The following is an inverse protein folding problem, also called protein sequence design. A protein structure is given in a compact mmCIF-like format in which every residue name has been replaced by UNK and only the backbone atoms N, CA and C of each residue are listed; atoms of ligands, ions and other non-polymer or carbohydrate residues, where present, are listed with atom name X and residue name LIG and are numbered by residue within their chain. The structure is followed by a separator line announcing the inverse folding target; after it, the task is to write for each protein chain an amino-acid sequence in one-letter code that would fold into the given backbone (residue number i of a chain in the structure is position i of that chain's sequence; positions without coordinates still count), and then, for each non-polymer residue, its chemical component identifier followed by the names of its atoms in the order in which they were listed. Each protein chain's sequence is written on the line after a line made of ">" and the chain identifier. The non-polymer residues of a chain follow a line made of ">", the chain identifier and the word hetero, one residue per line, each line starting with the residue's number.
data_IF_369520754170
#
_entry.id   IF_369520754170
#
_cell.length_a   1.000
_cell.length_b   1.000
_cell.length_c   1.000
_cell.angle_alpha   90.00
_cell.angle_beta   90.00
_cell.angle_gamma   90.00
#
_symmetry.space_group_name_H-M   'P 1'
#
loop_
_entity.id
_entity.type
_entity.pdbx_description
1 polymer ?
#
# COMPACT_ATOMS: atom_id res chain seq x y z
N UNK A 1 -10.11 -7.04 32.50
CA UNK A 1 -8.75 -6.88 31.52
C UNK A 1 -8.39 -5.51 31.58
N UNK A 2 -6.99 -5.14 31.76
CA UNK A 2 -6.95 -3.42 31.90
C UNK A 2 -6.95 -2.90 30.92
N UNK A 3 -8.03 -2.16 31.21
CA UNK A 3 -8.29 -0.65 29.79
C UNK A 3 -7.19 -0.44 28.80
N UNK A 4 -5.81 0.07 29.78
CA UNK A 4 -5.21 0.47 29.08
C UNK A 4 -4.12 -0.51 27.64
N UNK A 5 -4.46 -1.99 28.12
CA UNK A 5 -3.69 -2.17 27.13
C UNK A 5 -4.70 -2.75 25.58
N UNK A 6 -5.85 -2.44 26.17
CA UNK A 6 -6.91 -2.61 24.86
C UNK A 6 -6.65 -0.92 24.12
N UNK A 7 -6.97 -0.05 24.76
CA UNK A 7 -6.57 1.49 24.19
C UNK A 7 -5.18 1.37 23.39
N UNK A 8 -4.10 0.69 23.89
CA UNK A 8 -2.57 0.70 23.36
C UNK A 8 -3.03 -0.11 21.87
N UNK A 9 -3.77 -1.10 22.01
CA UNK A 9 -3.49 -2.06 20.90
C UNK A 9 -4.61 -1.05 19.89
N UNK A 10 -5.57 -0.59 20.42
CA UNK A 10 -6.59 0.33 19.44
C UNK A 10 -5.83 1.62 18.81
N UNK A 11 -5.05 2.20 19.66
CA UNK A 11 -4.31 3.04 18.88
C UNK A 11 -3.41 3.16 18.13
N UNK A 12 -2.75 1.50 17.93
CA UNK A 12 -1.90 1.38 16.99
C UNK A 12 -2.33 0.49 16.13
N UNK A 13 -3.14 -0.31 15.94
CA UNK A 13 -4.15 -0.36 15.25
C UNK A 13 -4.43 0.58 14.01
N UNK A 14 -5.50 1.70 14.77
CA UNK A 14 -5.71 2.59 13.91
C UNK A 14 -4.11 3.52 13.41
N UNK A 15 -3.74 3.68 13.91
CA UNK A 15 -1.85 4.27 13.66
C UNK A 15 -1.32 3.80 12.13
N UNK A 16 -1.60 2.27 12.37
CA UNK A 16 -1.32 1.14 11.45
C UNK A 16 -2.14 1.56 10.47
N UNK A 17 -2.86 1.28 10.48
CA UNK A 17 -4.63 1.53 9.31
C UNK A 17 -4.39 2.79 8.72
N UNK A 18 -4.14 4.50 9.42
CA UNK A 18 -4.24 5.68 8.64
C UNK A 18 -2.41 5.61 8.00
N UNK A 19 -1.22 4.91 8.35
CA UNK A 19 -0.53 4.84 7.72
C UNK A 19 -0.45 3.58 6.77
N UNK A 20 -1.26 2.87 6.44
CA UNK A 20 -1.42 2.22 5.65
C UNK A 20 -1.95 2.70 4.32
N UNK A 21 -3.22 3.45 4.52
CA UNK A 21 -3.66 3.85 3.58
C UNK A 21 -2.93 5.60 3.74
N UNK A 22 -2.46 6.19 3.96
CA UNK A 22 -1.73 6.94 3.77
C UNK A 22 -0.49 6.92 2.68
N UNK A 23 0.11 5.85 2.76
CA UNK A 23 1.57 5.16 2.34
C UNK A 23 0.69 4.89 0.86
N UNK A 24 -0.89 3.83 0.96
CA UNK A 24 -0.90 3.55 -0.33
C UNK A 24 -1.09 4.63 -1.38
N UNK A 25 -1.38 6.19 -0.90
CA UNK A 25 -2.35 7.24 -1.65
C UNK A 25 -0.29 7.84 -2.12
N UNK A 26 0.12 7.97 -1.23
CA UNK A 26 1.30 8.68 -1.40
C UNK A 26 2.37 7.79 -2.71
N UNK A 27 2.19 6.26 -2.67
CA UNK A 27 2.62 5.59 -3.40
C UNK A 27 2.40 5.80 -4.45
N UNK A 28 0.74 5.84 -4.54
CA UNK A 28 0.24 5.94 -6.02
C UNK A 28 0.23 7.56 -6.55
N UNK A 29 0.15 8.23 -6.01
CA UNK A 29 0.09 9.46 -6.49
C UNK A 29 1.73 9.84 -6.97
N UNK A 30 2.30 9.40 -6.35
CA UNK A 30 3.96 9.51 -6.95
C UNK A 30 4.34 8.31 -7.99
N UNK A 31 3.75 7.56 -8.26
CA UNK A 31 3.37 6.97 -9.62
C UNK A 31 3.15 7.25 -10.79
N UNK A 32 1.55 7.44 -10.24
CA UNK A 32 1.22 9.15 -11.51
C UNK A 32 1.68 10.06 -11.90
N UNK A 33 2.14 10.89 -10.96
CA UNK A 33 2.76 11.72 -11.05
C UNK A 33 4.35 11.40 -12.19
N UNK A 34 4.96 10.13 -12.07
CA UNK A 34 6.44 9.65 -12.67
C UNK A 34 5.53 9.62 -13.88
N UNK A 35 4.53 8.91 -14.27
CA UNK A 35 3.28 8.85 -15.73
C UNK A 35 3.70 10.02 -16.56
N UNK A 36 3.46 10.99 -15.82
CA UNK A 36 3.30 12.27 -16.68
C UNK A 36 4.60 13.08 -16.83
N UNK A 37 5.44 12.89 -16.54
CA UNK A 37 6.95 13.10 -16.20
C UNK A 37 7.62 13.12 -17.92
N UNK A 38 8.82 14.10 -17.72
CA UNK A 38 9.35 14.06 -19.41
C UNK A 38 10.95 13.65 -19.33
N UNK A 39 10.74 14.18 -17.88
CA UNK A 39 12.55 14.27 -17.45
C UNK A 39 12.82 12.77 -16.60
N UNK A 40 14.37 11.98 -17.40
CA UNK A 40 14.46 10.89 -16.26
C UNK A 40 15.30 11.51 -14.91
N UNK A 41 14.81 12.25 -14.72
CA UNK A 41 15.36 13.36 -13.34
C UNK A 41 13.99 13.57 -11.91
N UNK A 42 13.24 13.95 -12.56
CA UNK A 42 11.93 13.92 -12.43
C UNK A 42 11.24 12.85 -12.32
N UNK A 43 11.15 11.54 -13.37
CA UNK A 43 10.37 10.75 -12.99
C UNK A 43 11.41 9.77 -11.84
N UNK A 44 12.81 9.83 -11.67
CA UNK A 44 13.08 9.18 -10.60
C UNK A 44 13.15 9.81 -9.20
N UNK A 45 12.75 10.73 -9.19
CA UNK A 45 12.40 11.93 -8.10
C UNK A 45 10.99 11.14 -7.36
N UNK A 46 9.79 11.48 -8.34
CA UNK A 46 8.62 11.18 -8.02
C UNK A 46 8.18 8.97 -7.68
N UNK A 47 9.08 8.64 -8.28
CA UNK A 47 9.37 7.33 -7.91
C UNK A 47 10.05 6.90 -6.66
N UNK A 48 10.48 8.22 -6.31
CA UNK A 48 11.53 7.87 -4.73
C UNK A 48 10.44 8.17 -3.92
N UNK A 49 9.56 9.13 -4.23
CA UNK A 49 8.62 9.58 -3.38
C UNK A 49 7.51 8.30 -3.19
N UNK A 50 7.07 7.73 -4.38
CA UNK A 50 6.19 6.63 -4.44
C UNK A 50 6.76 5.57 -3.68
N UNK A 51 7.82 5.39 -3.65
CA UNK A 51 8.65 4.16 -2.52
C UNK A 51 8.68 4.77 -1.21
N UNK A 52 8.63 5.78 -0.96
CA UNK A 52 8.36 5.78 0.51
C UNK A 52 7.57 5.48 0.60
N UNK A 53 6.38 6.04 0.06
CA UNK A 53 4.73 5.86 -0.07
C UNK A 53 4.45 4.37 0.79
N UNK A 54 5.62 2.96 -0.45
CA UNK A 54 5.28 2.32 -0.51
C UNK A 54 5.79 1.44 1.04
N UNK A 55 6.77 1.64 1.00
CA UNK A 55 7.65 1.54 2.97
C UNK A 55 6.66 1.83 3.98
N UNK A 56 5.74 3.17 3.63
CA UNK A 56 4.82 3.21 4.59
C UNK A 56 3.94 2.37 4.24
N UNK A 57 3.47 2.34 3.28
CA UNK A 57 2.03 0.86 3.19
C UNK A 57 2.63 -0.02 4.04
N UNK A 58 3.63 -0.54 3.58
CA UNK A 58 4.07 -2.20 4.39
C UNK A 58 4.07 -1.67 5.65
N UNK A 59 4.75 -0.86 6.34
CA UNK A 59 4.83 -0.89 7.51
C UNK A 59 3.55 -0.79 8.71
N UNK A 60 2.49 0.47 8.00
CA UNK A 60 0.86 0.73 8.78
C UNK A 60 0.45 -0.66 8.18
N UNK A 61 0.55 -1.62 7.42
CA UNK A 61 -0.13 -2.85 7.04
C UNK A 61 0.23 -3.77 8.51
N UNK A 62 1.65 -4.16 8.06
CA UNK A 62 2.21 -4.80 9.62
C UNK A 62 1.27 -4.77 10.69
N UNK A 63 1.64 -3.02 11.27
CA UNK A 63 0.94 -2.46 12.47
C UNK A 63 -0.31 -3.14 12.61
N UNK A 64 -1.20 -2.06 11.41
CA UNK A 64 -2.57 -2.36 11.31
C UNK A 64 -2.85 -4.26 11.49
N UNK A 65 -2.19 -5.11 11.04
CA UNK A 65 -2.39 -6.27 11.08
C UNK A 65 -2.09 -7.17 12.30
N UNK A 66 -0.51 -6.74 12.94
CA UNK A 66 -0.58 -6.93 14.33
C UNK A 66 -1.12 -6.72 15.51
N UNK A 67 -1.90 -5.47 15.55
CA UNK A 67 -2.51 -4.97 16.62
C UNK A 67 -3.80 -5.33 16.37
N UNK A 68 -4.38 -5.76 14.88
CA UNK A 68 -5.55 -5.89 14.98
C UNK A 68 -5.90 -7.13 15.26
N UNK A 69 -4.75 -7.90 15.24
CA UNK A 69 -4.83 -9.16 15.70
C UNK A 69 -4.81 -9.63 17.05
N UNK A 70 -4.18 -8.86 17.85
CA UNK A 70 -3.99 -8.45 19.30
C UNK A 70 -5.02 -7.71 19.44
N UNK A 71 -6.13 -6.98 19.46
CA UNK A 71 -7.15 -6.75 19.44
C UNK A 71 -8.49 -7.92 19.28
N UNK A 72 -8.13 -9.00 18.61
CA UNK A 72 -8.94 -9.91 18.75
C UNK A 72 -8.70 -11.33 19.13
N UNK A 73 -7.66 -11.32 19.66
CA UNK A 73 -7.34 -11.97 21.58
C UNK A 73 -7.53 -10.69 22.47
N UNK A 74 -7.69 -9.89 22.36
CA UNK A 74 -8.21 -8.80 23.59
C UNK A 74 -9.53 -9.07 23.82
N UNK A 75 -10.33 -8.82 22.77
CA UNK A 75 -11.61 -8.39 22.71
C UNK A 75 -12.90 -9.25 22.57
N UNK A 76 -12.32 -10.91 22.95
CA UNK A 76 -13.63 -11.38 23.18
C UNK A 76 -14.25 -11.72 21.73
N UNK A 77 -13.91 -10.95 20.34
CA UNK A 77 -13.85 -10.96 19.23
C UNK A 77 -13.42 -12.38 18.64
N UNK A 78 -14.49 -13.84 18.59
CA UNK A 78 -14.12 -14.57 17.79
C UNK A 78 -13.55 -14.65 16.57
N UNK A 79 -12.43 -15.59 16.45
CA UNK A 79 -11.71 -16.05 14.64
C UNK A 79 -13.41 -16.64 14.45
N UNK A 80 -13.34 -16.02 13.22
CA UNK A 80 -14.98 -15.87 12.82
C UNK A 80 -16.31 -15.05 12.82
N UNK A 81 -15.97 -14.08 12.88
CA UNK A 81 -16.13 -12.74 12.67
C UNK A 81 -15.69 -12.28 11.59
N UNK A 82 -17.31 -12.47 10.32
CA UNK A 82 -16.96 -12.29 8.97
C UNK A 82 -16.07 -11.25 8.59
N UNK A 83 -16.51 -10.27 9.16
CA UNK A 83 -15.64 -8.88 8.84
C UNK A 83 -14.16 -8.98 9.33
N UNK A 84 -13.42 -9.77 10.42
CA UNK A 84 -12.16 -9.81 10.47
C UNK A 84 -11.41 -10.68 9.27
N UNK A 85 -11.95 -12.18 9.22
CA UNK A 85 -11.83 -12.96 8.36
C UNK A 85 -12.00 -12.29 6.68
N UNK A 86 -12.71 -11.44 6.23
CA UNK A 86 -12.75 -10.79 4.59
C UNK A 86 -11.71 -9.89 4.99
N UNK A 87 -11.16 -9.17 6.34
CA UNK A 87 -10.29 -8.34 5.92
C UNK A 87 -9.05 -8.84 6.29
N UNK A 88 -8.58 -9.75 6.61
CA UNK A 88 -7.66 -10.79 6.37
C UNK A 88 -7.17 -11.45 5.19
N UNK A 89 -8.06 -11.88 4.26
CA UNK A 89 -7.85 -12.50 3.28
C UNK A 89 -7.85 -11.38 2.13
N UNK A 90 -8.93 -10.13 2.56
CA UNK A 90 -8.74 -8.86 1.37
C UNK A 90 -6.76 -8.31 1.39
N UNK A 91 -6.56 -8.36 2.45
CA UNK A 91 -5.14 -7.73 3.35
C UNK A 91 -4.29 -8.78 2.23
N UNK A 92 -4.05 -10.24 2.81
CA UNK A 92 -3.69 -11.12 2.13
C UNK A 92 -3.35 -10.81 0.31
N UNK A 93 -4.28 -10.62 -0.65
CA UNK A 93 -4.83 -10.09 -1.75
C UNK A 93 -4.09 -8.75 -1.87
N UNK A 94 -3.89 -7.72 -1.01
CA UNK A 94 -3.25 -6.54 -1.09
C UNK A 94 -1.84 -6.74 -1.41
N UNK A 95 -1.49 -7.71 -0.36
CA UNK A 95 -0.07 -8.07 -0.09
C UNK A 95 0.62 -8.86 -1.26
N UNK A 96 -0.21 -9.57 -1.62
CA UNK A 96 0.15 -10.65 -2.99
C UNK A 96 0.04 -9.86 -4.67
N UNK A 97 -0.81 -8.89 -4.56
CA UNK A 97 -0.82 -8.05 -5.65
C UNK A 97 0.55 -6.88 -5.61
N UNK A 98 0.43 -6.11 -4.13
CA UNK A 98 1.43 -5.20 -4.30
C UNK A 98 3.29 -5.70 -4.93
N UNK A 99 3.42 -7.14 -4.16
CA UNK A 99 4.46 -7.67 -4.10
C UNK A 99 4.69 -8.12 -5.91
N UNK A 100 3.55 -8.20 -7.08
CA UNK A 100 3.88 -8.09 -8.36
C UNK A 100 3.46 -7.15 -8.78
N UNK A 101 2.71 -6.60 -8.79
CA UNK A 101 2.21 -5.29 -9.43
C UNK A 101 3.27 -3.50 -9.13
N UNK A 102 4.45 -4.01 -8.06
CA UNK A 102 5.02 -3.19 -7.93
C UNK A 102 6.37 -3.58 -8.39
N UNK A 103 6.67 -4.54 -8.93
CA UNK A 103 7.55 -4.35 -9.50
C UNK A 103 7.80 -3.53 -10.96
N UNK A 104 7.55 -3.50 -12.19
CA UNK A 104 7.58 -2.38 -13.06
C UNK A 104 7.47 -1.09 -12.35
N UNK A 105 7.87 -0.07 -11.21
CA UNK A 105 7.35 0.89 -10.38
C UNK A 105 9.50 0.81 -10.01
N UNK A 106 9.40 -0.44 -9.63
CA UNK A 106 10.96 -0.66 -9.03
C UNK A 106 11.87 -0.85 -10.02
N UNK A 107 11.61 -1.13 -10.96
CA UNK A 107 12.44 -1.22 -12.21
C UNK A 107 12.53 0.04 -12.95
N UNK A 108 11.62 0.84 -13.10
CA UNK A 108 11.42 2.26 -13.58
C UNK A 108 12.18 2.97 -12.93
N UNK A 109 12.29 3.21 -11.87
CA UNK A 109 12.75 3.57 -10.88
C UNK A 109 14.47 3.82 -11.19
N UNK A 110 14.89 2.23 -11.06
CA UNK A 110 16.47 1.81 -11.37
C UNK A 110 16.87 3.00 -12.48
N UNK A 111 15.93 2.08 -13.62
CA UNK A 111 16.55 2.75 -14.67
C UNK A 111 16.57 4.34 -15.06
N UNK A 112 15.31 4.66 -14.88
CA UNK A 112 15.48 5.97 -14.58
C UNK A 112 16.33 6.76 -13.96
N UNK A 113 17.02 6.48 -13.03
CA UNK A 113 17.67 6.60 -11.63
C UNK A 113 19.21 6.76 -12.29
N UNK A 114 19.46 5.58 -13.35
CA UNK A 114 20.29 5.51 -14.38
C UNK A 114 20.96 6.58 -15.58
N UNK A 115 19.59 6.05 -15.96
CA UNK A 115 19.37 7.49 -17.43
C UNK A 115 19.45 9.08 -17.26
N UNK A 116 19.15 9.17 -15.96
CA UNK A 116 19.22 10.72 -15.20
C UNK A 116 20.59 10.82 -15.12
N UNK A 117 21.31 10.01 -14.26
CA UNK A 117 23.18 10.10 -14.35
C UNK A 117 23.98 10.17 -15.39
N UNK A 118 22.94 9.77 -16.38
CA UNK A 118 24.21 9.88 -17.86
C UNK A 118 23.55 11.06 -18.64
N UNK A 119 22.44 11.96 -18.03
CA UNK A 119 21.54 13.07 -19.14
C UNK A 119 21.32 12.63 -20.28
N UNK A 120 20.86 10.96 -19.95
CA UNK A 120 19.89 10.74 -21.19
C UNK A 120 18.20 11.26 -20.75
N UNK A 121 17.88 11.25 -22.18
CA UNK A 121 16.19 10.98 -22.26
C UNK A 121 15.39 9.74 -21.51
N UNK A 122 14.34 10.06 -21.55
CA UNK A 122 13.49 8.44 -20.96
C UNK A 122 13.71 7.70 -22.30
N UNK A 123 13.57 6.53 -22.12
CA UNK A 123 14.07 5.79 -23.11
C UNK A 123 12.48 4.64 -23.45
N UNK A 124 12.34 4.44 -24.17
CA UNK A 124 10.97 3.38 -24.47
C UNK A 124 10.57 2.64 -23.89
N UNK A 125 11.69 1.60 -23.61
CA UNK A 125 11.34 0.62 -21.92
C UNK A 125 10.99 1.05 -20.75
N UNK A 126 11.50 2.83 -20.22
CA UNK A 126 11.27 3.41 -19.65
C UNK A 126 9.92 3.66 -19.53
N UNK A 127 9.36 3.83 -20.62
CA UNK A 127 7.99 4.36 -20.72
C UNK A 127 7.37 3.42 -20.47
N UNK A 128 7.60 1.90 -21.22
CA UNK A 128 6.79 0.52 -21.25
C UNK A 128 6.65 0.12 -19.52
N UNK A 129 7.54 0.42 -19.02
CA UNK A 129 7.51 -0.16 -17.28
C UNK A 129 6.35 0.94 -16.13
N UNK A 130 6.53 2.42 -17.12
CA UNK A 130 5.52 3.24 -16.34
C UNK A 130 3.86 3.04 -17.02
N UNK A 131 3.94 2.25 -18.08
CA UNK A 131 2.63 1.80 -18.80
C UNK A 131 2.38 0.79 -18.59
N UNK A 132 2.23 -0.17 -17.90
CA UNK A 132 2.18 -1.51 -17.80
C UNK A 132 0.52 -1.92 -17.25
N UNK A 133 -0.02 -2.36 -18.00
CA UNK A 133 -1.65 -1.97 -17.50
C UNK A 133 -1.79 -3.00 -16.85
N UNK A 134 -1.48 -4.11 -16.88
CA UNK A 134 -1.44 -4.85 -15.86
C UNK A 134 -0.98 -4.39 -14.24
N UNK A 135 -0.07 -4.16 -14.29
CA UNK A 135 0.82 -3.38 -13.05
C UNK A 135 -0.47 -2.18 -12.33
N UNK A 136 -0.71 -1.35 -13.21
CA UNK A 136 -1.66 -0.26 -12.89
C UNK A 136 -3.15 -0.64 -12.72
N UNK A 137 -3.93 -1.37 -13.25
CA UNK A 137 -5.14 -2.55 -12.96
C UNK A 137 -4.89 -2.82 -11.88
N UNK A 138 -4.05 -3.80 -11.63
CA UNK A 138 -3.80 -3.98 -10.04
C UNK A 138 -3.37 -3.22 -8.98
N UNK A 139 -3.04 -2.16 -9.36
CA UNK A 139 -2.69 -1.03 -8.32
C UNK A 139 -3.83 -0.57 -7.98
N UNK A 140 -4.70 -0.21 -9.09
CA UNK A 140 -6.00 0.25 -8.68
C UNK A 140 -7.21 -0.64 -8.29
N UNK A 141 -6.90 -2.13 -8.37
CA UNK A 141 -7.52 -3.03 -7.71
C UNK A 141 -7.74 -3.03 -6.14
N UNK A 142 -5.93 -2.72 -5.79
CA UNK A 142 -5.70 -3.42 -4.84
C UNK A 142 -6.30 -1.84 -4.00
N UNK A 143 -6.27 -0.82 -4.18
CA UNK A 143 -6.56 0.80 -3.69
C UNK A 143 -8.09 0.33 -3.82
N UNK A 144 -8.95 -0.12 -4.38
CA UNK A 144 -10.21 -0.31 -3.87
C UNK A 144 -10.37 -1.09 -3.15
N UNK A 145 -9.38 -2.45 -3.34
CA UNK A 145 -9.76 -3.24 -1.83
C UNK A 145 -9.35 -2.54 -0.53
N UNK A 146 -8.85 -1.73 -0.88
CA UNK A 146 -8.11 -1.10 0.65
C UNK A 146 -9.37 -0.36 0.92
N UNK A 147 -10.29 0.36 0.41
CA UNK A 147 -11.22 1.21 0.54
C UNK A 147 -12.43 0.41 1.21
N UNK A 148 -12.29 -0.73 0.54
CA UNK A 148 -13.48 -1.90 1.03
C UNK A 148 -12.92 -2.51 2.27
N UNK A 149 -11.93 -2.70 2.65
CA UNK A 149 -11.57 -3.15 4.09
C UNK A 149 -11.69 -2.15 4.95
N UNK A 150 -11.37 -0.56 4.96
CA UNK A 150 -11.98 0.24 5.81
C UNK A 150 -13.53 0.06 6.06
N UNK A 151 -13.74 0.09 4.92
CA UNK A 151 -15.54 0.07 5.12
C UNK A 151 -16.11 -1.28 6.18
N UNK A 152 -15.86 -2.37 5.48
CA UNK A 152 -16.14 -2.91 6.27
C UNK A 152 -15.46 -3.45 7.85
N UNK A 153 -14.74 -2.53 8.25
CA UNK A 153 -13.72 -2.15 9.42
C UNK A 153 -14.47 -0.66 10.11
N UNK A 154 -15.30 -0.18 9.49
CA UNK A 154 -15.88 0.92 9.95
C UNK A 154 -17.73 0.13 10.82
N UNK A 155 -18.12 -0.36 9.71
CA UNK A 155 -19.23 -1.18 9.42
C UNK A 155 -19.42 -2.22 10.43
N UNK A 156 -18.50 -3.41 10.67
CA UNK A 156 -18.29 -4.37 11.05
C UNK A 156 -19.81 -5.57 10.88
N UNK A 157 -19.90 -5.61 9.74
CA UNK A 157 -21.28 -6.68 9.02
C UNK A 157 -21.23 -7.54 9.97
N UNK A 158 -22.51 -7.54 11.16
CA UNK A 158 -22.82 -9.02 11.52
C UNK A 158 -22.42 -8.72 13.29
N UNK A 159 -22.06 -7.85 13.66
CA UNK A 159 -21.28 -7.68 14.60
C UNK A 159 -22.62 -7.07 15.73
#
# INVERSE_FOLDING_TARGET
>A
MSSGLYDLALFLHLFGAFSLVSGTVVAGVGFEIARRRRSCAEIALALSVSRIGALLLVAGATLAAGFGLWLVALGHWGWGAPWVDLAIAALIVIAAVGGYAGQPAKRARRLAVHLSGEGREPTPQLIALLNDRIALALNYAAAVILVGIVVDMVFKPGA
#
